data_IF_815329628496
#
_entry.id   IF_815329628496
#
_cell.length_a   1.000
_cell.length_b   1.000
_cell.length_c   1.000
_cell.angle_alpha   90.00
_cell.angle_beta   90.00
_cell.angle_gamma   90.00
#
_symmetry.space_group_name_H-M   'P 1'
#
loop_
_entity.id
_entity.type
_entity.pdbx_description
1 polymer ?
#
# COMPACT_ATOMS: atom_id res chain seq x y z
N UNK A 1 10.95 3.42 -11.50
CA UNK A 1 10.55 3.97 -9.74
C UNK A 1 10.67 2.93 -8.83
N UNK A 2 9.63 1.93 -8.23
CA UNK A 2 10.09 0.49 -7.90
C UNK A 2 10.72 -0.71 -8.65
N UNK A 3 11.88 -1.36 -9.00
CA UNK A 3 11.67 -2.02 -9.39
C UNK A 3 12.44 -3.50 -8.62
N UNK A 4 11.98 -4.55 -8.92
CA UNK A 4 12.24 -5.89 -8.73
C UNK A 4 12.77 -7.14 -9.73
N UNK A 5 13.83 -7.46 -9.06
CA UNK A 5 14.47 -8.33 -9.95
C UNK A 5 14.56 -9.51 -9.59
N UNK A 6 14.02 -10.74 -9.82
CA UNK A 6 14.25 -12.49 -9.65
C UNK A 6 13.92 -12.72 -8.36
N UNK A 7 13.04 -11.47 -7.65
CA UNK A 7 12.99 -11.84 -6.27
C UNK A 7 12.37 -13.42 -5.92
N UNK A 8 13.45 -14.33 -4.72
CA UNK A 8 12.50 -15.30 -4.40
C UNK A 8 11.98 -15.19 -2.69
N UNK A 9 11.49 -16.16 -2.41
CA UNK A 9 11.04 -16.03 -0.96
C UNK A 9 10.71 -18.06 -0.68
N UNK A 10 11.06 -18.23 0.60
CA UNK A 10 10.34 -19.44 1.04
C UNK A 10 10.42 -19.22 2.49
N UNK A 11 9.34 -20.15 3.02
CA UNK A 11 9.13 -20.23 4.42
C UNK A 11 9.10 -21.79 4.65
N UNK A 12 9.71 -22.13 5.75
CA UNK A 12 9.85 -22.98 6.40
C UNK A 12 9.18 -23.50 7.54
N UNK A 13 8.58 -24.12 6.83
CA UNK A 13 6.94 -25.15 8.03
C UNK A 13 7.90 -26.07 8.99
N UNK A 14 6.97 -26.61 10.11
CA UNK A 14 8.29 -27.77 10.56
C UNK A 14 8.30 -29.57 9.86
N UNK A 15 7.90 -29.19 8.80
CA UNK A 15 7.92 -30.50 8.18
C UNK A 15 8.18 -30.13 6.48
N UNK A 16 8.08 -29.02 5.69
CA UNK A 16 8.62 -28.60 4.55
C UNK A 16 9.28 -27.45 4.67
N UNK A 17 10.10 -26.95 3.17
CA UNK A 17 9.96 -26.06 2.83
C UNK A 17 9.44 -25.29 1.52
N UNK A 18 8.15 -24.09 2.04
CA UNK A 18 7.57 -23.94 1.01
C UNK A 18 7.92 -22.62 0.31
N UNK A 19 8.07 -22.46 -1.06
CA UNK A 19 8.72 -21.33 -2.27
C UNK A 19 7.63 -20.98 -2.42
N UNK A 20 6.91 -19.41 -1.95
CA UNK A 20 6.36 -19.17 -2.36
C UNK A 20 6.67 -17.68 -3.56
N UNK A 21 7.60 -17.20 -3.25
CA UNK A 21 8.28 -16.46 -4.80
C UNK A 21 9.07 -17.49 -5.21
N UNK A 22 9.24 -17.19 -6.57
CA UNK A 22 10.18 -17.99 -7.87
C UNK A 22 10.91 -17.31 -8.33
N UNK A 23 11.04 -16.14 -8.27
CA UNK A 23 12.02 -14.94 -9.14
C UNK A 23 11.16 -14.38 -9.92
N UNK A 24 10.61 -13.20 -8.88
CA UNK A 24 9.41 -12.29 -9.38
C UNK A 24 10.23 -11.50 -9.92
N UNK A 25 9.97 -10.66 -11.22
CA UNK A 25 9.98 -9.85 -11.70
C UNK A 25 8.74 -8.72 -12.06
N UNK A 26 9.21 -7.09 -11.55
CA UNK A 26 8.26 -6.38 -10.91
C UNK A 26 8.35 -4.97 -11.43
N UNK A 27 7.92 -4.13 -12.11
CA UNK A 27 8.09 -2.57 -12.31
C UNK A 27 7.17 -1.99 -11.62
N UNK A 28 7.12 -0.59 -11.11
CA UNK A 28 6.08 0.36 -11.12
C UNK A 28 6.75 1.78 -10.93
N UNK A 29 6.11 2.10 -12.25
CA UNK A 29 6.89 3.79 -12.73
C UNK A 29 6.35 4.71 -11.76
N UNK A 30 7.50 5.80 -11.85
CA UNK A 30 6.26 6.96 -10.94
C UNK A 30 4.90 7.50 -11.63
N UNK A 31 3.53 7.90 -11.06
CA UNK A 31 2.40 7.96 -11.29
C UNK A 31 1.76 7.00 -11.92
N UNK A 32 2.47 5.67 -11.90
CA UNK A 32 2.09 4.43 -12.28
C UNK A 32 0.89 3.26 -11.31
N UNK A 33 -0.38 2.93 -11.96
CA UNK A 33 -1.33 2.43 -10.97
C UNK A 33 -0.88 0.87 -11.39
N UNK A 34 -0.19 -0.32 -10.52
CA UNK A 34 -0.43 -1.58 -11.14
C UNK A 34 -1.34 -2.36 -9.90
N UNK A 35 -2.60 -3.40 -10.47
CA UNK A 35 -3.04 -4.22 -10.20
C UNK A 35 -2.17 -5.70 -9.99
N UNK A 36 -2.14 -5.97 -8.78
CA UNK A 36 -1.57 -7.01 -8.81
C UNK A 36 -2.76 -8.46 -8.45
N UNK A 37 -2.99 -9.40 -9.01
CA UNK A 37 -4.12 -10.31 -8.93
C UNK A 37 -3.31 -11.73 -9.17
N UNK A 38 -4.06 -12.89 -8.46
CA UNK A 38 -3.89 -14.37 -8.25
C UNK A 38 -4.59 -15.34 -7.10
N UNK A 39 -4.38 -16.35 -7.25
CA UNK A 39 -5.02 -16.74 -6.48
C UNK A 39 -4.55 -16.59 -4.44
N UNK A 40 -5.56 -17.02 -3.76
CA UNK A 40 -4.96 -17.14 -2.51
C UNK A 40 -3.67 -17.93 -2.53
N UNK A 41 -2.96 -17.28 -0.98
CA UNK A 41 -1.73 -18.18 -1.30
C UNK A 41 -0.66 -17.88 -2.38
N UNK A 42 -1.37 -17.36 -3.62
CA UNK A 42 0.02 -16.91 -4.60
C UNK A 42 1.19 -16.33 -4.45
N UNK A 43 1.17 -15.67 -3.15
CA UNK A 43 2.35 -15.13 -2.47
C UNK A 43 2.23 -13.36 -2.74
N UNK A 44 1.21 -13.12 -3.37
CA UNK A 44 0.71 -11.77 -3.26
C UNK A 44 0.65 -10.36 -2.15
N UNK A 45 0.59 -10.64 -0.82
CA UNK A 45 1.04 -9.97 0.15
C UNK A 45 2.41 -10.49 0.56
N UNK A 46 3.19 -11.32 0.36
CA UNK A 46 4.20 -11.73 0.47
C UNK A 46 5.38 -10.56 -0.30
N UNK A 47 5.08 -10.85 -1.64
CA UNK A 47 5.70 -9.72 -2.34
C UNK A 47 5.39 -8.33 -2.06
N UNK A 48 4.11 -8.49 -1.54
CA UNK A 48 3.68 -6.46 -0.95
C UNK A 48 4.48 -6.32 0.39
N UNK A 49 4.69 -7.03 1.25
CA UNK A 49 5.78 -7.35 2.67
C UNK A 49 7.05 -7.17 2.16
N UNK A 50 7.32 -7.83 1.52
CA UNK A 50 9.28 -7.48 1.10
C UNK A 50 9.46 -6.72 0.22
N UNK A 51 8.62 -6.27 -0.59
CA UNK A 51 8.96 -4.40 -1.18
C UNK A 51 8.70 -3.26 0.09
N UNK A 52 7.74 -3.51 1.33
CA UNK A 52 7.19 -2.53 2.27
C UNK A 52 8.88 -3.03 3.19
N UNK A 53 9.63 -4.03 2.75
CA UNK A 53 10.67 -4.26 3.94
C UNK A 53 10.12 -4.74 5.28
N UNK A 54 8.97 -5.17 5.33
CA UNK A 54 8.30 -5.48 6.25
C UNK A 54 9.06 -7.20 6.57
N UNK A 55 9.49 -7.98 5.80
CA UNK A 55 10.39 -8.74 5.29
C UNK A 55 11.41 -9.35 4.74
N UNK A 56 12.30 -10.00 4.82
CA UNK A 56 12.71 -10.55 3.80
C UNK A 56 13.36 -11.17 2.83
N UNK A 57 14.01 -11.08 1.86
CA UNK A 57 14.02 -11.91 0.45
C UNK A 57 15.19 -12.84 0.90
N UNK A 58 14.93 -13.90 0.24
CA UNK A 58 16.00 -15.10 0.20
C UNK A 58 17.17 -15.00 -0.69
N UNK A 59 16.67 -14.49 -1.94
CA UNK A 59 17.53 -13.58 -3.42
C UNK A 59 16.56 -12.57 -4.00
N UNK A 60 17.27 -12.07 -5.13
CA UNK A 60 17.29 -11.33 -5.55
C UNK A 60 17.26 -9.60 -5.12
N UNK A 61 16.90 -9.17 -6.41
CA UNK A 61 16.80 -7.28 -5.63
C UNK A 61 15.64 -6.59 -5.81
N UNK A 62 15.19 -5.70 -4.64
CA UNK A 62 14.14 -4.55 -4.92
C UNK A 62 15.01 -3.41 -4.52
N UNK A 63 14.89 -2.64 -5.61
CA UNK A 63 14.87 -0.88 -5.61
C UNK A 63 13.70 -0.13 -5.19
N UNK A 64 13.81 0.73 -4.71
CA UNK A 64 12.76 2.00 -4.84
C UNK A 64 13.41 3.50 -5.17
N UNK A 65 13.40 4.01 -6.36
CA UNK A 65 13.88 4.60 -6.28
C UNK A 65 15.66 4.80 -6.48
N UNK A 66 16.37 5.44 -5.40
CA UNK A 66 18.06 5.15 -4.90
C UNK A 66 18.23 4.45 -4.14
N UNK A 67 16.91 3.40 -3.18
CA UNK A 67 17.52 2.90 -2.58
C UNK A 67 17.38 1.36 -2.44
N UNK A 68 18.47 0.71 -2.43
CA UNK A 68 18.00 -1.02 -2.11
C UNK A 68 17.57 -1.43 -1.34
N UNK A 69 16.52 -2.02 -1.10
CA UNK A 69 15.67 -2.34 -0.20
C UNK A 69 16.08 -3.63 -0.01
N UNK A 70 16.73 -4.91 -0.34
CA UNK A 70 17.07 -5.83 -0.09
C UNK A 70 18.26 -5.81 0.58
N UNK A 71 18.68 -6.61 1.67
CA UNK A 71 19.90 -6.35 2.36
C UNK A 71 19.84 -5.05 3.80
N UNK A 72 18.46 -4.26 3.53
CA UNK A 72 18.75 -3.18 4.57
C UNK A 72 18.34 -3.86 5.78
N UNK A 73 19.03 -3.34 7.10
CA UNK A 73 19.10 -3.85 8.22
C UNK A 73 17.53 -2.93 9.23
N UNK A 74 17.18 -3.25 10.12
CA UNK A 74 15.65 -3.08 10.33
C UNK A 74 15.36 -1.27 10.91
N UNK A 75 16.28 -0.69 11.24
CA UNK A 75 16.23 0.84 11.09
C UNK A 75 15.90 1.43 10.22
N UNK A 76 16.72 0.96 9.01
CA UNK A 76 17.01 1.36 7.76
C UNK A 76 15.64 1.24 6.93
N UNK A 77 14.87 -0.26 6.87
CA UNK A 77 13.86 -0.16 6.49
C UNK A 77 12.79 0.03 7.05
N UNK A 78 12.51 0.62 8.39
CA UNK A 78 11.46 1.49 9.73
C UNK A 78 11.57 2.93 8.84
N UNK A 79 13.30 3.32 8.37
CA UNK A 79 12.84 4.59 7.62
C UNK A 79 12.56 4.66 6.09
N UNK A 80 12.59 4.00 5.30
CA UNK A 80 11.67 3.52 4.38
C UNK A 80 10.72 3.74 4.38
N UNK A 81 9.88 2.60 5.11
CA UNK A 81 8.59 2.64 5.91
C UNK A 81 7.93 4.33 5.86
N UNK A 82 9.02 5.20 6.70
CA UNK A 82 8.67 6.14 7.16
C UNK A 82 8.47 7.09 6.37
N UNK A 83 9.73 7.38 5.51
CA UNK A 83 10.25 8.48 4.64
C UNK A 83 9.41 8.36 3.16
N UNK A 84 9.41 7.10 2.48
CA UNK A 84 8.97 6.85 1.24
C UNK A 84 7.77 6.09 0.54
N UNK A 85 6.79 5.37 2.04
CA UNK A 85 6.30 4.39 1.24
C UNK A 85 4.75 4.90 1.77
N UNK A 86 3.73 4.54 1.60
CA UNK A 86 2.70 4.84 1.96
C UNK A 86 1.81 3.15 2.18
N UNK A 87 1.43 2.59 3.16
CA UNK A 87 0.94 1.51 3.51
C UNK A 87 -0.54 1.14 3.97
N UNK A 88 -1.34 0.95 2.89
CA UNK A 88 -3.01 0.73 3.16
C UNK A 88 -3.06 -0.69 3.40
N UNK A 89 -3.79 -1.57 4.40
CA UNK A 89 -4.16 -2.80 4.25
C UNK A 89 -5.44 -2.91 4.47
N UNK A 90 -6.13 -4.02 4.17
CA UNK A 90 -7.70 -4.69 3.78
C UNK A 90 -8.05 -4.66 5.36
N UNK A 91 -7.51 -4.63 6.73
CA UNK A 91 -8.27 -3.87 8.15
C UNK A 91 -7.58 -2.41 8.26
N UNK A 92 -8.51 -1.56 8.02
CA UNK A 92 -8.18 -0.22 7.81
C UNK A 92 -6.63 0.69 8.86
N UNK A 93 -6.15 -0.48 9.95
CA UNK A 93 -5.13 -0.30 11.14
C UNK A 93 -5.19 1.45 11.79
N UNK A 94 -6.46 1.95 11.94
CA UNK A 94 -6.32 3.46 12.48
C UNK A 94 -6.36 3.33 13.66
N UNK A 95 -5.54 4.04 14.16
CA UNK A 95 -5.33 4.53 15.90
C UNK A 95 -6.59 4.87 16.58
N UNK A 96 -6.94 3.76 17.48
CA UNK A 96 -8.53 3.88 18.23
C UNK A 96 -8.56 5.01 18.88
N UNK A 97 -7.64 5.42 19.32
CA UNK A 97 -7.17 6.84 20.58
C UNK A 97 -7.49 7.99 19.71
N UNK A 98 -6.79 8.09 18.45
CA UNK A 98 -6.57 9.39 17.69
C UNK A 98 -8.33 9.83 17.31
N UNK A 99 -8.37 10.62 16.78
CA UNK A 99 -9.31 11.67 16.01
C UNK A 99 -8.94 10.81 14.56
N UNK A 100 -9.99 11.29 13.43
CA UNK A 100 -9.93 11.27 12.22
C UNK A 100 -8.83 12.62 11.90
N UNK A 101 -8.81 13.66 12.17
CA UNK A 101 -7.71 14.73 11.75
C UNK A 101 -6.14 14.11 12.57
N UNK A 102 -6.13 13.46 13.80
CA UNK A 102 -4.87 12.80 13.98
C UNK A 102 -4.36 11.74 13.50
N UNK A 103 -5.01 10.68 13.37
CA UNK A 103 -5.39 9.37 12.66
C UNK A 103 -4.60 9.95 10.84
N UNK A 104 -4.75 11.19 10.12
CA UNK A 104 -4.55 11.47 8.61
C UNK A 104 -3.34 12.35 9.13
N UNK A 105 -2.92 13.12 10.12
CA UNK A 105 -1.40 13.97 10.14
C UNK A 105 -0.78 12.84 10.84
N UNK A 106 -0.95 11.34 11.01
CA UNK A 106 -0.01 10.81 12.64
C UNK A 106 1.39 10.75 11.17
N UNK A 107 1.39 9.69 10.40
CA UNK A 107 2.11 9.48 9.38
C UNK A 107 3.19 10.38 8.73
N UNK A 108 2.51 11.94 8.30
CA UNK A 108 3.32 12.41 8.02
C UNK A 108 3.98 13.55 9.46
N UNK A 109 3.60 13.52 10.39
CA UNK A 109 3.88 14.17 11.81
C UNK A 109 5.21 12.89 12.01
N UNK A 110 5.41 11.97 11.89
CA UNK A 110 6.50 11.10 12.20
C UNK A 110 7.75 11.07 11.27
N UNK A 111 7.07 11.34 10.38
CA UNK A 111 8.31 11.79 8.76
C UNK A 111 8.65 12.92 9.24
N UNK A 112 8.47 14.12 10.07
CA UNK A 112 9.19 15.43 9.59
C UNK A 112 8.70 16.15 8.54
N UNK A 113 7.32 15.41 8.02
CA UNK A 113 6.59 16.31 6.70
C UNK A 113 4.95 16.38 6.87
N UNK A 114 5.07 17.21 7.67
CA UNK A 114 3.76 17.24 8.03
C UNK A 114 3.13 18.96 7.38
N UNK A 115 2.42 19.01 6.53
CA UNK A 115 2.30 19.59 5.53
C UNK A 115 0.51 20.49 5.89
N UNK A 116 0.25 21.40 6.53
CA UNK A 116 -1.45 21.69 6.70
C UNK A 116 -2.14 21.90 5.53
N UNK A 117 -1.21 22.55 4.36
CA UNK A 117 -2.25 22.67 3.18
C UNK A 117 -2.51 21.58 2.70
N UNK A 118 -1.22 20.60 2.46
CA UNK A 118 -1.81 19.16 1.70
C UNK A 118 -2.95 18.50 2.89
N UNK A 119 -2.70 18.52 3.99
CA UNK A 119 -3.68 17.78 4.73
C UNK A 119 -5.52 18.43 4.53
N UNK A 120 -5.43 19.63 4.37
CA UNK A 120 -6.41 20.29 4.22
C UNK A 120 -7.10 19.67 2.92
N UNK A 121 -6.40 19.72 1.84
CA UNK A 121 -6.65 19.57 0.38
C UNK A 121 -7.18 17.69 0.55
N UNK A 122 -6.41 16.73 1.39
CA UNK A 122 -6.78 15.65 1.71
C UNK A 122 -7.80 15.47 2.18
N UNK A 123 -8.42 16.12 3.07
CA UNK A 123 -9.30 16.13 3.93
C UNK A 123 -10.38 16.33 3.35
N UNK A 124 -10.63 17.48 2.38
CA UNK A 124 -11.82 17.68 1.66
C UNK A 124 -11.99 17.01 0.34
N UNK A 125 -10.95 16.82 -0.50
CA UNK A 125 -10.78 15.27 -1.23
C UNK A 125 -11.58 14.08 -0.88
N UNK A 126 -11.37 13.44 0.41
CA UNK A 126 -11.80 12.70 0.75
C UNK A 126 -13.24 12.63 1.69
N UNK A 127 -13.81 13.82 1.50
CA UNK A 127 -15.00 14.00 2.11
C UNK A 127 -14.91 14.00 3.77
N UNK A 128 -14.03 14.38 4.45
CA UNK A 128 -13.40 14.13 5.73
C UNK A 128 -13.91 15.63 6.76
N UNK A 129 -14.30 16.28 6.11
CA UNK A 129 -14.25 17.63 6.50
C UNK A 129 -15.10 17.54 7.93
N UNK A 130 -15.88 16.91 7.65
CA UNK A 130 -17.48 17.21 8.75
C UNK A 130 -16.81 15.96 10.34
N UNK A 131 -16.49 15.38 9.64
CA UNK A 131 -15.66 13.73 10.66
C UNK A 131 -14.30 14.01 11.31
N UNK A 132 -13.78 15.20 11.01
CA UNK A 132 -12.37 15.21 11.80
C UNK A 132 -12.23 15.12 13.73
N UNK A 133 -13.18 15.38 13.84
CA UNK A 133 -13.28 15.16 15.38
C UNK A 133 -13.80 13.67 15.86
N UNK A 134 -14.33 13.45 14.96
CA UNK A 134 -14.99 11.94 15.25
C UNK A 134 -13.44 10.69 15.30
N UNK A 135 -13.78 9.54 16.39
CA UNK A 135 -13.18 8.58 16.03
C UNK A 135 -13.09 7.60 15.50
N UNK A 136 -12.27 6.76 15.08
CA UNK A 136 -12.39 5.24 14.49
C UNK A 136 -13.32 4.56 14.55
N UNK A 137 -14.13 4.13 15.45
CA UNK A 137 -15.40 3.57 15.95
C UNK A 137 -16.72 4.52 15.48
N UNK A 138 -16.86 5.39 15.73
CA UNK A 138 -17.78 6.33 14.55
C UNK A 138 -17.86 6.57 13.40
N UNK A 139 -17.06 5.74 12.76
CA UNK A 139 -17.26 5.91 11.21
C UNK A 139 -17.72 4.46 10.34
N UNK A 140 -18.20 4.55 9.22
CA UNK A 140 -18.30 3.79 8.34
C UNK A 140 -17.14 2.88 7.80
N UNK A 141 -17.39 1.60 7.39
CA UNK A 141 -16.12 1.04 6.90
C UNK A 141 -15.47 2.15 5.62
N UNK A 142 -16.17 2.55 4.82
CA UNK A 142 -15.50 3.01 3.66
C UNK A 142 -15.05 4.83 4.36
N UNK A 143 -15.46 5.07 5.37
CA UNK A 143 -14.93 6.30 5.69
C UNK A 143 -13.73 5.95 6.66
N UNK A 144 -13.42 4.78 7.25
CA UNK A 144 -12.61 3.96 7.73
C UNK A 144 -11.35 3.84 7.11
N UNK A 145 -11.67 3.76 5.80
CA UNK A 145 -10.81 3.56 4.74
C UNK A 145 -9.97 4.71 4.12
N UNK A 146 -11.09 5.51 3.62
CA UNK A 146 -10.51 7.10 3.20
C UNK A 146 -9.97 7.78 4.34
N UNK A 147 -9.92 7.86 5.52
CA UNK A 147 -8.81 7.80 6.23
C UNK A 147 -7.70 7.08 6.58
N UNK A 148 -7.28 5.83 6.25
CA UNK A 148 -6.48 4.72 6.34
C UNK A 148 -5.52 5.49 5.05
N UNK A 149 -6.29 5.54 3.56
CA UNK A 149 -5.32 6.23 2.52
C UNK A 149 -5.14 7.51 2.83
N UNK A 150 -5.97 8.69 3.66
CA UNK A 150 -5.25 10.35 3.25
C UNK A 150 -3.99 9.61 4.52
N UNK A 151 -4.42 9.04 5.62
CA UNK A 151 -2.86 8.94 6.43
C UNK A 151 -1.64 8.03 5.59
N UNK A 152 -1.73 7.30 4.54
CA UNK A 152 -1.25 6.90 4.03
C UNK A 152 -0.43 8.47 3.16
N UNK A 153 -1.25 8.72 2.46
CA UNK A 153 -0.71 9.80 1.29
C UNK A 153 -0.09 10.84 2.62
N UNK A 154 -0.35 11.02 3.17
CA UNK A 154 -0.51 12.70 4.06
C UNK A 154 1.14 12.92 3.97
N UNK A 155 2.11 11.95 4.01
CA UNK A 155 3.97 12.07 3.80
C UNK A 155 4.29 12.13 2.32
N UNK A 156 3.16 12.55 1.68
CA UNK A 156 3.33 12.48 0.23
C UNK A 156 4.67 11.36 -0.43
N UNK A 157 4.09 10.36 0.16
CA UNK A 157 5.14 8.77 -0.56
C UNK A 157 5.81 8.76 -1.96
N UNK A 158 6.49 7.89 -1.90
CA UNK A 158 7.08 8.05 -3.47
C UNK A 158 6.31 6.77 -4.15
N UNK A 159 5.86 5.92 -3.24
CA UNK A 159 4.83 4.38 -3.63
C UNK A 159 3.89 4.25 -2.57
N UNK A 160 2.75 3.97 -3.01
CA UNK A 160 1.60 3.68 -2.12
C UNK A 160 1.29 2.11 -2.25
N UNK A 161 1.44 1.52 -1.61
CA UNK A 161 1.23 -0.24 -1.41
C UNK A 161 0.31 -0.62 -0.49
N UNK A 162 -1.33 -1.19 -1.52
CA UNK A 162 -2.50 -1.15 -0.99
C UNK A 162 -2.41 -2.89 -0.88
N UNK A 163 -2.78 -3.52 0.17
CA UNK A 163 -3.53 -5.03 0.37
C UNK A 163 -4.39 -5.06 0.46
N UNK A 164 -5.70 -5.22 -0.36
CA UNK A 164 -7.03 -5.77 -0.70
C UNK A 164 -7.60 -4.77 -0.34
N UNK A 165 -7.64 -3.31 -0.16
CA UNK A 165 -7.77 -2.14 0.46
C UNK A 165 -9.45 -1.65 0.52
N UNK A 166 -10.13 -2.41 -0.34
CA UNK A 166 -11.68 -2.93 -0.65
C UNK A 166 -12.05 -3.57 -0.40
N UNK A 167 -11.46 -5.26 0.26
CA UNK A 167 -12.30 -6.29 0.64
C UNK A 167 -13.03 -6.29 1.94
N UNK A 168 -13.24 -4.90 2.76
CA UNK A 168 -13.58 -4.99 3.41
C UNK A 168 -15.18 -4.36 3.18
N UNK A 169 -15.29 -3.63 1.43
CA UNK A 169 -16.38 -2.48 1.51
C UNK A 169 -17.51 -3.48 0.59
N UNK A 170 -18.40 -2.54 0.40
CA UNK A 170 -19.73 -2.83 -0.49
C UNK A 170 -19.04 -2.55 -1.71
N UNK A 171 -19.99 -2.52 -3.02
CA UNK A 171 -18.94 -2.40 -4.19
C UNK A 171 -19.16 -1.21 -4.31
N UNK A 172 -20.03 -0.46 -3.96
CA UNK A 172 -20.18 0.66 -4.32
C UNK A 172 -19.50 2.01 -3.38
N UNK A 173 -19.10 1.72 -2.37
CA UNK A 173 -17.80 2.09 -1.30
C UNK A 173 -16.90 1.80 -2.48
N UNK A 174 -16.45 1.14 -2.88
CA UNK A 174 -14.82 0.09 -2.99
C UNK A 174 -15.00 1.08 -4.44
N UNK A 175 -15.68 1.38 -5.41
CA UNK A 175 -15.17 1.97 -6.50
C UNK A 175 -15.38 3.12 -5.92
N UNK A 176 -15.63 3.68 -5.51
CA UNK A 176 -15.62 5.19 -4.94
C UNK A 176 -14.08 5.86 -4.53
N UNK A 177 -13.79 4.86 -3.62
CA UNK A 177 -12.73 4.56 -2.97
C UNK A 177 -10.96 4.37 -3.74
N UNK A 178 -11.22 3.51 -4.21
CA UNK A 178 -9.99 3.27 -5.26
C UNK A 178 -10.31 4.37 -6.04
N UNK A 179 -11.52 5.35 -6.74
CA UNK A 179 -11.08 6.35 -7.83
C UNK A 179 -10.79 7.22 -6.98
N UNK A 180 -11.07 7.43 -5.57
CA UNK A 180 -10.56 8.59 -4.76
C UNK A 180 -8.83 8.11 -4.89
N UNK A 181 -8.65 6.97 -4.27
CA UNK A 181 -6.93 7.03 -4.37
C UNK A 181 -6.11 7.02 -5.30
N UNK A 182 -6.74 6.88 -6.89
CA UNK A 182 -6.31 7.32 -7.88
C UNK A 182 -5.98 8.61 -7.87
N UNK A 183 -7.30 9.22 -7.95
CA UNK A 183 -7.32 10.42 -8.35
C UNK A 183 -5.67 11.13 -7.24
N UNK A 184 -5.79 10.73 -6.33
CA UNK A 184 -4.82 11.39 -5.03
C UNK A 184 -3.78 11.06 -5.77
N UNK A 185 -3.37 9.45 -6.15
CA UNK A 185 -1.80 9.16 -6.68
C UNK A 185 -1.74 10.17 -8.03
N UNK A 186 -2.64 9.97 -8.97
CA UNK A 186 -2.26 10.94 -9.92
C UNK A 186 -1.47 12.58 -9.19
N UNK A 187 -1.98 12.88 -8.52
CA UNK A 187 -1.99 14.21 -8.55
C UNK A 187 -0.77 14.39 -7.02
N UNK A 188 -0.01 13.53 -6.73
CA UNK A 188 0.96 13.41 -6.19
C UNK A 188 2.18 12.82 -6.87
N UNK A 189 1.90 12.02 -8.25
CA UNK A 189 3.35 11.49 -8.91
C UNK A 189 3.96 9.77 -8.36
N UNK A 190 2.59 10.04 -6.99
CA UNK A 190 3.37 8.56 -6.38
C UNK A 190 2.83 7.17 -7.30
N UNK A 191 4.15 6.21 -7.49
CA UNK A 191 3.60 4.77 -7.43
C UNK A 191 2.59 3.74 -7.08
N UNK A 192 1.44 3.35 -7.41
CA UNK A 192 0.53 2.89 -6.92
C UNK A 192 0.45 1.12 -7.27
N UNK A 193 0.69 0.56 -6.39
CA UNK A 193 0.36 -0.68 -6.36
C UNK A 193 -0.69 -1.42 -5.37
N UNK A 194 -1.55 -2.37 -5.85
CA UNK A 194 -2.80 -2.63 -5.22
C UNK A 194 -2.90 -4.24 -5.24
N UNK A 195 -2.80 -5.12 -4.30
CA UNK A 195 -2.94 -6.25 -4.22
C UNK A 195 -4.68 -5.82 -4.30
N UNK A 196 -5.08 -7.07 -4.67
CA UNK A 196 -6.68 -7.71 -4.97
C UNK A 196 -7.37 -8.28 -5.94
N UNK A 197 -8.56 -9.14 -5.29
CA UNK A 197 -8.39 -10.47 -6.01
C UNK A 197 -9.98 -10.14 -6.69
N UNK A 198 -10.39 -9.06 -6.97
CA UNK A 198 -11.45 -8.23 -7.53
C UNK A 198 -11.01 -7.90 -9.28
N UNK A 199 -11.12 -8.96 -10.29
CA UNK A 199 -10.40 -8.45 -11.58
C UNK A 199 -11.35 -7.01 -11.93
N UNK A 200 -12.84 -7.08 -11.52
CA UNK A 200 -13.03 -5.51 -11.69
C UNK A 200 -12.50 -4.17 -11.53
N UNK A 201 -11.99 -4.34 -9.99
CA UNK A 201 -11.31 -3.23 -9.78
C UNK A 201 -10.14 -3.10 -10.21
N UNK A 202 -9.26 -4.33 -10.54
CA UNK A 202 -7.73 -4.26 -11.31
C UNK A 202 -8.06 -3.65 -12.39
N UNK A 203 -9.13 -4.30 -13.52
CA UNK A 203 -9.20 -3.44 -15.26
C UNK A 203 -9.21 -1.74 -14.84
N UNK A 204 -9.45 -1.28 -13.62
CA UNK A 204 -9.63 -0.12 -13.56
C UNK A 204 -8.11 1.07 -13.50
N UNK A 205 -7.28 0.04 -13.46
CA UNK A 205 -5.80 0.71 -12.92
C UNK A 205 -5.13 0.29 -14.20
N UNK A 206 -3.84 0.99 -14.80
CA UNK A 206 -3.08 1.35 -15.93
C UNK A 206 -2.59 0.12 -16.30
N UNK A 207 -2.03 -0.84 -15.37
CA UNK A 207 -1.25 -1.96 -15.62
C UNK A 207 -2.07 -2.90 -14.72
N UNK A 208 -2.21 -4.51 -15.44
CA UNK A 208 -2.70 -5.61 -14.35
C UNK A 208 -1.48 -6.81 -14.93
N UNK A 209 -1.47 -6.99 -13.89
CA UNK A 209 0.03 -8.17 -13.33
C UNK A 209 -0.97 -9.51 -12.72
N UNK A 210 -0.87 -10.36 -13.05
CA UNK A 210 -0.92 -12.03 -12.53
C UNK A 210 0.30 -12.74 -12.09
N UNK A 211 -0.23 -12.92 -10.32
CA UNK A 211 0.71 -13.26 -9.36
C UNK A 211 0.71 -15.26 -9.57
N UNK A 212 0.57 -15.92 -10.41
CA UNK A 212 0.27 -17.59 -10.42
C UNK A 212 1.90 -18.20 -9.83
N UNK A 213 1.71 -19.25 -8.42
CA UNK A 213 2.63 -20.18 -8.07
C UNK A 213 3.93 -19.13 -7.75
N UNK A 214 3.96 -17.99 -7.42
CA UNK A 214 5.12 -17.65 -7.43
C UNK A 214 5.50 -17.14 -8.46
N UNK A 215 5.25 -16.49 -9.64
CA UNK A 215 5.80 -16.40 -10.78
C UNK A 215 4.56 -15.33 -11.45
N UNK A 216 5.48 -13.99 -12.05
CA UNK A 216 3.94 -13.28 -12.67
C UNK A 216 4.12 -13.75 -14.11
N UNK A 217 2.83 -14.16 -14.61
CA UNK A 217 2.56 -14.08 -15.92
C UNK A 217 2.15 -13.51 -16.76
#
# INVERSE_FOLDING_TARGET
>A
MLTVRHLTKSYRSAQEQVAVLRGVDLSVAAGESVALTGESGSGKSTLLHLIAGLDEADSGEIQLGDIVVTGLHDSARAALRRDRLGLVFQQFNLIPSLSVADNLAFQSRIAGKHDAAWQRELTERLGLGALLKRYPEQLSGGQQQRVAIGRALASKPQLLLADEPTGNLDEDTADDVLKLARDLVARTGCGFLMVTHSERLAATLDRHVHLHAGLIA
#
